data_IF_332510108632
#
_entry.id   IF_332510108632
#
_cell.length_a   1.000
_cell.length_b   1.000
_cell.length_c   1.000
_cell.angle_alpha   90.00
_cell.angle_beta   90.00
_cell.angle_gamma   90.00
#
_symmetry.space_group_name_H-M   'P 1'
#
loop_
_entity.id
_entity.type
_entity.pdbx_description
1 polymer ?
#
# COMPACT_ATOMS: atom_id res chain seq x y z
N UNK A 1 -17.28 5.31 1.04
CA UNK A 1 -16.41 5.29 -0.27
C UNK A 1 -15.36 4.24 -0.17
N UNK A 2 -15.02 3.56 1.01
CA UNK A 2 -13.79 3.33 0.89
C UNK A 2 -14.42 1.47 1.39
N UNK A 3 -14.06 0.66 0.79
CA UNK A 3 -14.79 -1.32 0.57
C UNK A 3 -13.61 -1.33 1.90
N UNK A 4 -12.35 -1.35 1.58
CA UNK A 4 -11.55 -2.14 2.01
C UNK A 4 -9.79 -0.90 1.90
N UNK A 5 -9.15 -1.35 3.14
CA UNK A 5 -7.82 -0.67 2.83
C UNK A 5 -6.74 -1.93 3.36
N UNK A 6 -5.80 -1.00 2.80
CA UNK A 6 -4.19 -1.69 3.29
C UNK A 6 -3.27 -0.65 3.97
N UNK A 7 -2.68 -0.77 5.13
CA UNK A 7 -1.73 0.48 5.47
C UNK A 7 -0.71 0.09 5.46
N UNK A 8 0.59 0.60 4.82
CA UNK A 8 1.80 0.36 4.75
C UNK A 8 2.59 1.22 5.00
N UNK A 9 3.54 0.64 6.50
CA UNK A 9 4.50 2.22 6.97
C UNK A 9 6.12 1.95 6.30
N UNK A 10 6.43 2.15 5.92
CA UNK A 10 7.96 1.78 5.24
C UNK A 10 8.76 2.71 6.08
N UNK A 11 9.27 2.14 7.19
CA UNK A 11 10.43 2.71 8.09
C UNK A 11 11.36 2.60 7.40
N UNK A 12 12.19 4.02 7.43
CA UNK A 12 14.22 2.85 6.98
C UNK A 12 14.69 3.60 7.73
N UNK A 13 15.88 2.99 8.00
CA UNK A 13 16.89 3.27 9.30
C UNK A 13 17.56 4.75 8.74
N UNK A 14 17.55 5.51 10.07
CA UNK A 14 17.70 7.12 9.81
C UNK A 14 16.69 8.30 9.58
N UNK A 15 15.34 7.35 9.18
CA UNK A 15 14.82 8.21 8.19
C UNK A 15 13.64 8.35 8.16
N UNK A 16 12.60 9.37 8.13
CA UNK A 16 10.95 9.44 8.62
C UNK A 16 10.06 8.56 7.55
N UNK A 17 9.16 8.06 8.51
CA UNK A 17 8.41 6.88 7.99
C UNK A 17 7.64 7.09 6.80
N UNK A 18 7.55 6.70 5.78
CA UNK A 18 6.75 7.05 4.67
C UNK A 18 5.63 5.80 4.58
N UNK A 19 4.30 6.78 4.99
CA UNK A 19 2.97 5.57 4.84
C UNK A 19 2.59 5.64 3.53
N UNK A 20 1.48 4.57 3.44
CA UNK A 20 1.14 4.47 1.83
C UNK A 20 -0.15 3.64 2.35
N UNK A 21 -1.20 4.54 1.89
CA UNK A 21 -2.94 3.67 2.41
C UNK A 21 -2.81 3.16 0.96
N UNK A 22 -3.58 1.95 0.37
CA UNK A 22 -3.92 1.09 -0.48
C UNK A 22 -5.26 1.21 0.04
N UNK A 23 -6.41 2.12 -1.28
CA UNK A 23 -7.88 1.80 -0.90
C UNK A 23 -8.63 0.87 -1.83
N UNK A 24 -9.55 0.58 -1.90
CA UNK A 24 -10.73 -0.25 -2.38
C UNK A 24 -11.74 0.55 -2.47
N UNK A 25 -12.38 1.20 -3.40
CA UNK A 25 -13.63 2.35 -3.70
C UNK A 25 -14.80 1.27 -4.07
N UNK A 26 -15.37 1.71 -3.31
CA UNK A 26 -17.06 1.39 -3.39
C UNK A 26 -17.52 1.48 -5.11
N UNK A 27 -18.76 0.84 -5.36
CA UNK A 27 -19.24 1.15 -6.72
C UNK A 27 -18.25 1.83 -7.86
N UNK A 28 -17.38 0.84 -7.88
CA UNK A 28 -16.07 1.19 -8.98
C UNK A 28 -15.87 2.80 -9.28
N UNK A 29 -16.07 3.24 -8.03
CA UNK A 29 -15.74 4.58 -8.16
C UNK A 29 -13.52 4.83 -8.09
N UNK A 30 -13.36 5.99 -8.78
CA UNK A 30 -12.12 6.28 -9.27
C UNK A 30 -11.41 6.93 -8.13
N UNK A 31 -10.64 7.17 -7.56
CA UNK A 31 -9.57 8.01 -6.59
C UNK A 31 -9.32 9.34 -7.64
N UNK A 32 -9.75 10.17 -6.31
CA UNK A 32 -9.89 11.53 -7.39
C UNK A 32 -9.40 12.70 -5.77
N UNK A 33 -9.03 13.61 -5.91
CA UNK A 33 -8.83 14.72 -5.00
C UNK A 33 -10.30 15.08 -4.22
N UNK A 34 -11.06 15.27 -4.47
CA UNK A 34 -12.45 14.91 -3.58
C UNK A 34 -12.74 13.79 -2.85
N UNK A 35 -12.34 12.50 -2.90
CA UNK A 35 -11.85 11.12 -2.14
C UNK A 35 -11.06 11.73 -1.48
N UNK A 36 -9.80 11.82 -1.72
CA UNK A 36 -8.52 11.98 -1.25
C UNK A 36 -8.63 12.48 0.28
N UNK A 37 -9.05 13.96 -0.13
CA UNK A 37 -9.72 15.01 0.94
C UNK A 37 -10.53 14.58 1.93
N UNK A 38 -11.64 13.44 1.07
CA UNK A 38 -12.44 12.98 2.43
C UNK A 38 -12.15 12.06 3.15
N UNK A 39 -11.14 10.92 2.57
CA UNK A 39 -10.25 10.03 2.90
C UNK A 39 -9.46 10.99 4.45
N UNK A 40 -8.86 11.84 3.92
CA UNK A 40 -7.85 12.43 5.00
C UNK A 40 -8.54 12.85 5.95
N UNK A 41 -9.41 13.58 6.00
CA UNK A 41 -10.49 14.58 6.57
C UNK A 41 -11.16 12.98 7.97
N UNK A 42 -11.63 12.10 7.23
CA UNK A 42 -11.87 10.89 8.69
C UNK A 42 -10.72 10.49 9.21
N UNK A 43 -9.54 10.75 8.70
CA UNK A 43 -8.68 10.10 9.56
C UNK A 43 -8.07 11.17 10.52
N UNK A 44 -8.18 12.45 9.93
CA UNK A 44 -7.81 13.42 10.81
C UNK A 44 -8.38 13.66 11.85
N UNK A 45 -10.27 13.74 11.72
CA UNK A 45 -11.13 13.58 12.73
C UNK A 45 -10.92 12.39 13.14
N UNK A 46 -11.09 11.30 13.48
CA UNK A 46 -11.06 10.20 13.76
C UNK A 46 -10.25 9.43 14.63
N UNK A 47 -8.91 10.12 13.99
CA UNK A 47 -7.72 9.17 15.31
C UNK A 47 -6.83 10.78 15.23
N UNK A 48 -5.50 11.23 14.12
CA UNK A 48 -4.72 12.28 15.19
C UNK A 48 -4.28 12.37 13.54
N UNK A 49 -3.59 13.72 13.15
CA UNK A 49 -2.98 14.11 12.25
C UNK A 49 -1.76 13.39 11.49
N UNK A 50 -1.18 13.04 12.59
CA UNK A 50 0.20 12.29 12.25
C UNK A 50 0.00 10.77 11.87
N UNK A 51 -1.18 10.40 11.62
CA UNK A 51 -1.80 9.03 11.13
C UNK A 51 -2.11 9.22 9.32
N UNK A 52 -2.23 10.51 8.99
CA UNK A 52 -2.74 10.81 7.45
C UNK A 52 -1.58 10.39 6.80
N UNK A 53 -2.02 9.38 5.78
CA UNK A 53 -0.78 8.75 5.01
C UNK A 53 -0.04 9.91 3.71
N UNK A 54 1.32 9.53 3.82
CA UNK A 54 2.03 10.22 2.87
C UNK A 54 1.55 9.86 1.40
N UNK A 55 1.00 8.86 1.00
CA UNK A 55 0.13 8.47 -0.17
C UNK A 55 -0.62 7.55 -0.02
N UNK A 56 -1.35 8.13 -1.26
CA UNK A 56 -3.31 6.47 -1.20
C UNK A 56 -2.70 6.72 -2.90
N UNK A 57 -3.06 5.13 -2.61
CA UNK A 57 -3.19 4.50 -3.88
C UNK A 57 -4.24 3.69 -3.90
N UNK A 58 -4.90 3.86 -5.08
CA UNK A 58 -6.38 2.58 -5.39
C UNK A 58 -5.89 1.32 -6.01
N UNK A 59 -6.31 0.55 -5.35
CA UNK A 59 -6.48 -0.55 -5.84
C UNK A 59 -7.50 -1.77 -6.08
N UNK A 60 -7.74 -2.66 -6.40
CA UNK A 60 -8.70 -3.54 -7.23
C UNK A 60 -9.00 -4.50 -5.90
N UNK A 61 -7.99 -4.80 -5.34
CA UNK A 61 -8.32 -5.93 -4.22
C UNK A 61 -7.30 -5.64 -2.93
N UNK A 62 -7.21 -5.89 -1.75
CA UNK A 62 -6.26 -5.92 -0.93
C UNK A 62 -5.86 -7.79 -0.90
N UNK A 63 -4.68 -8.17 -1.13
CA UNK A 63 -3.98 -9.49 -0.87
C UNK A 63 -4.50 -9.88 0.63
N UNK A 64 -4.47 -11.12 0.26
CA UNK A 64 -5.39 -11.76 1.41
C UNK A 64 -4.72 -13.36 1.43
N UNK A 65 -4.44 -13.87 2.30
CA UNK A 65 -4.18 -15.40 2.76
C UNK A 65 -5.73 -16.26 2.75
N UNK A 66 -5.67 -17.69 2.49
CA UNK A 66 -6.81 -18.04 2.19
C UNK A 66 -7.87 -18.13 3.64
N UNK A 67 -7.16 -17.84 4.60
CA UNK A 67 -7.66 -17.61 5.85
C UNK A 67 -8.85 -16.14 5.93
N UNK A 68 -8.21 -15.43 4.85
CA UNK A 68 -8.93 -14.20 5.13
C UNK A 68 -8.14 -12.79 5.93
N UNK A 69 -7.13 -13.07 5.99
CA UNK A 69 -5.70 -12.07 6.63
C UNK A 69 -5.40 -11.31 5.31
N UNK A 70 -5.25 -10.45 6.03
CA UNK A 70 -4.23 -9.16 5.13
C UNK A 70 -3.13 -9.27 5.15
N UNK A 71 -2.47 -9.30 3.51
CA UNK A 71 -0.83 -9.40 4.08
C UNK A 71 0.29 -8.62 4.05
N UNK A 72 -0.46 -7.11 5.03
CA UNK A 72 0.44 -6.08 5.38
C UNK A 72 2.12 -6.46 5.54
N UNK A 73 2.16 -7.39 5.89
CA UNK A 73 3.63 -7.30 5.86
C UNK A 73 4.43 -8.06 4.99
N UNK A 74 4.10 -9.36 4.07
CA UNK A 74 4.56 -9.19 3.24
C UNK A 74 4.61 -7.90 1.99
N UNK A 75 3.87 -7.48 1.88
CA UNK A 75 3.46 -6.14 0.99
C UNK A 75 4.85 -5.26 1.72
N UNK A 76 5.08 -5.19 2.71
CA UNK A 76 5.67 -4.13 3.30
C UNK A 76 7.20 -4.61 2.81
N UNK A 77 7.49 -5.73 3.07
CA UNK A 77 8.72 -6.16 2.82
C UNK A 77 9.08 -6.13 1.64
N UNK A 78 7.60 -6.76 0.33
CA UNK A 78 8.51 -6.27 -1.07
C UNK A 78 8.36 -4.62 -1.52
N UNK A 79 7.86 -3.65 -0.93
CA UNK A 79 7.98 -2.48 -1.07
C UNK A 79 9.76 -2.12 -0.35
N UNK A 80 10.09 -2.99 0.87
CA UNK A 80 11.42 -2.58 0.84
C UNK A 80 12.65 -3.44 -0.21
N UNK A 81 12.27 -3.47 -1.19
CA UNK A 81 13.43 -4.67 -1.78
C UNK A 81 13.45 -6.12 -1.21
N UNK A 82 12.67 -6.83 -0.75
CA UNK A 82 12.73 -8.59 -0.76
C UNK A 82 12.30 -8.66 -2.02
N UNK A 83 12.83 -10.21 -1.98
CA UNK A 83 12.27 -10.70 -3.44
C UNK A 83 11.11 -11.50 -3.16
N UNK A 84 9.94 -11.24 -4.10
CA UNK A 84 8.60 -11.72 -3.93
C UNK A 84 8.39 -13.11 -3.64
N UNK A 85 9.32 -13.89 -4.11
CA UNK A 85 9.35 -15.38 -3.85
C UNK A 85 9.28 -15.78 -2.45
N UNK A 86 9.96 -14.63 -1.74
CA UNK A 86 10.75 -14.72 -0.49
C UNK A 86 9.52 -14.14 0.41
N UNK A 87 8.35 -13.06 0.17
CA UNK A 87 7.58 -12.59 0.97
C UNK A 87 6.05 -13.47 1.10
N UNK A 88 6.01 -14.09 -0.19
CA UNK A 88 4.66 -15.10 0.09
C UNK A 88 4.51 -15.96 -0.31
N UNK A 89 3.72 -16.97 -0.14
CA UNK A 89 3.81 -18.07 -1.08
C UNK A 89 2.82 -17.89 -1.73
N UNK A 90 2.38 -18.14 -3.44
CA UNK A 90 1.29 -17.73 -3.87
C UNK A 90 0.24 -18.89 -3.76
N UNK A 91 1.06 -20.18 -3.46
CA UNK A 91 -0.61 -21.06 -3.03
C UNK A 91 -1.71 -20.92 -2.02
N UNK A 92 -0.82 -20.16 -0.98
CA UNK A 92 -1.44 -19.34 0.50
C UNK A 92 -2.09 -18.23 0.25
N UNK A 93 -2.54 -17.78 -0.89
CA UNK A 93 -3.07 -16.55 -1.33
C UNK A 93 -4.54 -16.98 -1.76
N UNK A 94 -5.52 -16.17 -1.32
CA UNK A 94 -7.24 -16.15 -1.30
C UNK A 94 -6.81 -15.90 -3.32
N UNK A 95 -6.23 -14.64 -3.43
CA UNK A 95 -6.38 -13.43 -4.35
C UNK A 95 -5.07 -13.19 -5.16
N UNK A 96 -4.76 -14.41 -5.76
CA UNK A 96 -2.75 -14.37 -5.98
C UNK A 96 -3.00 -12.87 -7.01
N UNK A 97 -3.90 -12.83 -8.15
CA UNK A 97 -3.88 -11.82 -8.82
C UNK A 97 -3.58 -10.55 -8.55
N UNK A 98 -3.85 -10.15 -7.02
CA UNK A 98 -3.53 -8.83 -6.29
C UNK A 98 -2.22 -8.86 -6.16
N UNK A 99 -1.27 -9.69 -6.05
CA UNK A 99 0.43 -10.00 -5.84
C UNK A 99 1.01 -9.59 -6.75
N UNK A 100 0.50 -9.80 -8.20
CA UNK A 100 1.25 -9.66 -9.41
C UNK A 100 1.16 -7.88 -9.47
N UNK A 101 0.01 -7.31 -9.41
CA UNK A 101 -0.37 -6.21 -9.20
C UNK A 101 0.42 -4.95 -8.47
N UNK A 102 1.03 -5.54 -7.12
CA UNK A 102 1.92 -5.41 -6.26
C UNK A 102 3.32 -5.29 -6.65
N UNK A 103 3.55 -6.72 -7.26
CA UNK A 103 5.08 -6.55 -7.84
C UNK A 103 5.45 -5.24 -8.80
N UNK A 104 4.28 -5.16 -9.68
CA UNK A 104 4.63 -4.68 -10.42
C UNK A 104 4.69 -2.80 -10.04
N UNK A 105 4.00 -2.44 -8.91
CA UNK A 105 3.87 -0.82 -8.08
C UNK A 105 5.65 -0.86 -7.44
N UNK A 106 5.76 -2.04 -6.86
CA UNK A 106 7.08 -2.20 -6.30
C UNK A 106 7.87 -1.92 -7.19
N UNK A 107 7.77 -2.79 -8.15
CA UNK A 107 9.22 -2.19 -9.08
C UNK A 107 9.36 -0.72 -9.70
N UNK A 108 8.03 0.22 -10.01
CA UNK A 108 8.18 1.26 -9.72
C UNK A 108 8.70 1.91 -8.63
N UNK A 109 8.18 1.87 -7.82
CA UNK A 109 8.26 2.56 -6.68
C UNK A 109 10.08 2.70 -6.28
N UNK A 110 10.43 1.22 -6.18
CA UNK A 110 12.07 1.64 -5.69
C UNK A 110 12.68 1.98 -7.06
N UNK A 111 12.68 1.80 -8.34
CA UNK A 111 13.23 2.50 -9.17
C UNK A 111 13.39 4.09 -8.96
N UNK A 112 12.00 4.55 -8.38
CA UNK A 112 12.13 6.34 -8.27
C UNK A 112 12.59 6.61 -7.26
N UNK A 113 12.86 5.28 -6.07
CA UNK A 113 13.39 5.84 -4.45
C UNK A 113 14.89 5.87 -5.49
N UNK A 114 15.45 4.63 -5.81
CA UNK A 114 17.39 4.68 -6.78
C UNK A 114 17.09 5.87 -7.44
N UNK A 115 16.57 6.46 -8.08
CA UNK A 115 16.45 7.73 -9.03
C UNK A 115 16.74 9.02 -8.29
N UNK A 116 15.73 9.17 -7.17
CA UNK A 116 15.80 10.69 -6.20
C UNK A 116 17.08 10.47 -5.21
N UNK A 117 17.65 8.85 -4.79
CA UNK A 117 18.96 8.61 -4.11
C UNK A 117 20.27 9.02 -5.21
N UNK A 118 19.64 8.61 -6.55
CA UNK A 118 21.00 9.14 -7.61
C UNK A 118 21.45 10.66 -8.17
N UNK A 119 20.26 11.54 -7.44
CA UNK A 119 20.49 12.81 -7.76
C UNK A 119 20.78 13.38 -6.71
N UNK A 120 20.66 12.97 -5.44
CA UNK A 120 21.50 13.53 -4.60
C UNK A 120 22.89 13.89 -4.48
#
# INVERSE_FOLDING_TARGET
EVQDSLVVDLEFLGQESFMILFVVLTNKKFLNDTVTNTINESIRSGVSARFIPNQIVQIEEVPRTMSGKKLEVPIKRLLLGNDPNEVVNIDSMANPKSFDWFKAFANTYLSKRNEESNNL
#
